data_IF_088763094222
#
_entry.id   IF_088763094222
#
_cell.length_a   1.000
_cell.length_b   1.000
_cell.length_c   1.000
_cell.angle_alpha   90.00
_cell.angle_beta   90.00
_cell.angle_gamma   90.00
#
_symmetry.space_group_name_H-M   'P 1'
#
loop_
_entity.id
_entity.type
_entity.pdbx_description
1 polymer ?
#
# COMPACT_ATOMS: atom_id res chain seq x y z
N UNK A 1 8.13 -2.18 -48.42
CA UNK A 1 8.96 -2.61 -47.36
C UNK A 1 8.16 -2.46 -46.26
N UNK A 2 7.37 -2.69 -45.57
CA UNK A 2 6.73 -2.30 -43.95
C UNK A 2 7.13 -2.04 -43.10
N UNK A 3 7.25 -1.10 -42.67
CA UNK A 3 8.52 -0.46 -41.45
C UNK A 3 7.27 -1.50 -40.40
N UNK A 4 7.83 -2.40 -39.50
CA UNK A 4 7.28 -3.14 -38.29
C UNK A 4 7.46 -2.06 -37.21
N UNK A 5 6.10 -1.96 -36.74
CA UNK A 5 5.19 -2.28 -35.40
C UNK A 5 6.63 -1.95 -34.15
N UNK A 6 7.08 -0.63 -33.56
CA UNK A 6 7.64 -0.13 -32.69
C UNK A 6 6.34 0.08 -31.77
N UNK A 7 5.92 -1.30 -31.30
CA UNK A 7 5.56 -1.30 -29.71
C UNK A 7 5.38 -0.21 -28.82
N UNK A 8 5.45 1.23 -28.46
CA UNK A 8 5.72 1.71 -26.97
C UNK A 8 5.17 0.88 -26.21
N UNK A 9 6.21 -0.28 -25.57
CA UNK A 9 5.89 -1.11 -24.07
C UNK A 9 6.21 0.44 -23.05
N UNK A 10 5.30 1.42 -22.93
CA UNK A 10 5.38 1.60 -21.65
C UNK A 10 5.29 1.13 -20.23
N UNK A 11 6.69 1.52 -19.54
CA UNK A 11 7.00 0.36 -18.50
C UNK A 11 6.10 1.28 -17.65
N UNK A 12 4.94 0.60 -17.21
CA UNK A 12 3.88 0.78 -15.95
C UNK A 12 4.38 1.20 -14.92
N UNK A 13 5.76 2.26 -14.28
CA UNK A 13 6.28 2.37 -13.34
C UNK A 13 5.68 1.64 -12.05
N UNK A 14 5.77 0.68 -11.27
CA UNK A 14 5.38 0.44 -10.51
C UNK A 14 4.75 1.77 -9.26
N UNK A 15 3.60 2.29 -9.64
CA UNK A 15 2.87 3.76 -8.81
C UNK A 15 3.01 2.88 -7.06
N UNK A 16 3.71 3.81 -6.69
CA UNK A 16 3.44 3.47 -5.31
C UNK A 16 1.96 3.95 -4.29
N UNK A 17 1.23 3.38 -4.05
CA UNK A 17 -0.17 3.13 -3.66
C UNK A 17 -0.48 4.36 -2.86
N UNK A 18 -0.95 5.46 -2.74
CA UNK A 18 -1.53 6.42 -1.69
C UNK A 18 -1.53 6.19 -0.96
N UNK A 19 -2.05 5.90 0.33
CA UNK A 19 -2.95 5.81 1.25
C UNK A 19 -3.53 7.57 2.22
N UNK A 20 -4.65 7.63 2.24
CA UNK A 20 -5.72 8.73 3.11
C UNK A 20 -4.54 8.50 4.48
N UNK A 21 -4.20 9.35 5.37
CA UNK A 21 -3.94 9.94 6.30
C UNK A 21 -4.79 9.35 7.25
N UNK A 22 -6.29 9.40 7.37
CA UNK A 22 -7.25 9.05 8.23
C UNK A 22 -7.24 7.31 8.25
N UNK A 23 -6.95 6.95 7.33
CA UNK A 23 -6.57 5.44 7.01
C UNK A 23 -5.37 4.57 8.21
N UNK A 24 -4.39 5.46 7.87
CA UNK A 24 -2.93 5.51 8.78
C UNK A 24 -3.43 5.25 10.29
N UNK A 25 -3.87 6.62 10.17
CA UNK A 25 -4.87 6.98 11.82
C UNK A 25 -5.49 6.11 12.62
N UNK A 26 -6.27 4.84 11.64
CA UNK A 26 -7.65 4.16 12.30
C UNK A 26 -6.73 3.08 12.27
N UNK A 27 -5.95 2.43 11.56
CA UNK A 27 -5.29 1.26 11.76
C UNK A 27 -4.35 1.28 12.63
N UNK A 28 -3.61 2.60 12.81
CA UNK A 28 -2.21 2.78 14.34
C UNK A 28 -3.31 2.45 15.55
N UNK A 29 -4.17 3.51 15.54
CA UNK A 29 -5.55 3.49 16.43
C UNK A 29 -5.51 1.83 17.27
N UNK A 30 -6.23 1.06 16.32
CA UNK A 30 -6.60 0.15 16.25
C UNK A 30 -5.57 -1.02 16.75
N UNK A 31 -4.12 -1.19 16.14
CA UNK A 31 -3.40 -1.68 16.64
C UNK A 31 -3.23 -1.40 17.90
N UNK A 32 -2.90 0.14 18.05
CA UNK A 32 -2.48 0.06 19.80
C UNK A 32 -3.41 -0.18 20.47
N UNK A 33 -4.85 -0.18 20.40
CA UNK A 33 -5.90 -1.42 20.91
C UNK A 33 -5.63 -2.76 21.25
N UNK A 34 -4.54 -2.98 20.72
CA UNK A 34 -4.23 -4.75 20.66
C UNK A 34 -4.87 -5.72 19.52
N UNK A 35 -5.28 -4.79 18.77
CA UNK A 35 -6.20 -5.64 17.74
C UNK A 35 -4.57 -5.88 16.68
N UNK A 36 -4.90 -7.63 16.41
CA UNK A 36 -3.93 -8.37 15.31
C UNK A 36 -2.96 -7.89 14.35
N UNK A 37 -2.01 -7.28 13.95
CA UNK A 37 -1.79 -6.91 12.67
C UNK A 37 -2.16 -8.12 11.12
N UNK A 38 -2.05 -9.13 11.33
CA UNK A 38 -2.84 -10.06 10.43
C UNK A 38 -4.45 -9.88 10.12
N UNK A 39 -5.27 -8.93 10.88
CA UNK A 39 -6.66 -8.75 11.23
C UNK A 39 -6.95 -8.22 10.40
N UNK A 40 -5.93 -7.05 11.04
CA UNK A 40 -5.89 -5.22 9.98
C UNK A 40 -5.58 -5.15 8.53
N UNK A 41 -4.60 -6.21 8.30
CA UNK A 41 -3.77 -6.40 7.16
C UNK A 41 -5.17 -7.04 5.99
N UNK A 42 -5.70 -8.09 6.80
CA UNK A 42 -6.98 -8.49 5.90
C UNK A 42 -8.29 -7.65 5.51
N UNK A 43 -8.39 -6.71 6.37
CA UNK A 43 -9.69 -5.78 6.57
C UNK A 43 -9.45 -4.77 5.70
N UNK A 44 -8.18 -3.97 5.79
CA UNK A 44 -7.99 -3.13 4.95
C UNK A 44 -7.30 -3.07 3.71
N UNK A 45 -6.68 -4.75 3.65
CA UNK A 45 -6.13 -4.91 2.16
C UNK A 45 -4.85 -4.18 2.00
N UNK A 46 -4.08 -3.97 3.40
CA UNK A 46 -2.86 -3.38 3.64
C UNK A 46 -1.76 -4.99 3.99
N UNK A 47 -0.77 -4.76 3.52
CA UNK A 47 0.67 -5.15 3.83
C UNK A 47 1.10 -5.35 4.99
N UNK A 48 1.35 -6.49 6.39
CA UNK A 48 1.71 -5.95 7.31
C UNK A 48 3.01 -5.03 7.70
N UNK A 49 3.94 -5.43 6.88
CA UNK A 49 5.17 -4.38 6.47
C UNK A 49 4.90 -2.87 6.46
N UNK A 50 3.56 -2.55 5.70
CA UNK A 50 3.42 -1.04 5.35
C UNK A 50 2.77 -0.60 6.72
N UNK A 51 2.45 -1.66 7.38
CA UNK A 51 1.75 -1.15 8.75
C UNK A 51 2.80 -0.85 9.96
N UNK A 52 3.42 -1.23 9.60
CA UNK A 52 4.68 -1.71 10.47
C UNK A 52 5.28 -0.45 10.45
N UNK A 53 5.47 0.03 9.12
CA UNK A 53 6.47 1.56 8.51
C UNK A 53 6.02 2.62 8.69
N UNK A 54 4.60 2.56 9.45
CA UNK A 54 3.68 3.88 9.89
C UNK A 54 3.43 4.19 11.34
N UNK A 55 4.08 2.90 12.00
CA UNK A 55 4.58 3.10 13.72
C UNK A 55 5.46 4.57 13.86
N UNK A 56 6.56 4.17 13.43
CA UNK A 56 7.62 5.82 13.36
C UNK A 56 6.92 7.12 13.10
N UNK A 57 5.95 6.77 12.50
CA UNK A 57 4.81 7.88 12.38
C UNK A 57 4.26 9.10 13.23
N UNK A 58 4.09 8.31 14.74
CA UNK A 58 3.63 9.11 15.98
C UNK A 58 4.76 9.17 16.37
#
# INVERSE_FOLDING_TARGET
>A
MVKLITLGWKHIGKTRRRYKQELKISVLRELGAGKNLRQLSREHNLHPTLICKWRPLI
#
